data_IF_654096521355
#
_entry.id   IF_654096521355
#
_cell.length_a   1.000
_cell.length_b   1.000
_cell.length_c   1.000
_cell.angle_alpha   90.00
_cell.angle_beta   90.00
_cell.angle_gamma   90.00
#
_symmetry.space_group_name_H-M   'P 1'
#
loop_
_entity.id
_entity.type
_entity.pdbx_description
1 polymer ?
#
# COMPACT_ATOMS: atom_id res chain seq x y z
N UNK A 1 35.88 0.76 27.41
CA UNK A 1 34.99 0.69 28.45
C UNK A 1 33.72 0.74 27.83
N UNK A 2 32.70 0.06 27.79
CA UNK A 2 31.10 0.46 27.73
C UNK A 2 30.58 0.61 28.86
N UNK A 3 29.95 1.77 29.34
CA UNK A 3 29.48 2.01 30.26
C UNK A 3 27.82 1.48 30.31
N UNK A 4 27.25 1.51 31.06
CA UNK A 4 26.18 0.81 31.59
C UNK A 4 24.89 1.76 30.71
N UNK A 5 25.06 3.67 31.29
CA UNK A 5 24.70 4.08 30.13
C UNK A 5 24.08 3.96 28.77
N UNK A 6 25.45 3.69 28.09
CA UNK A 6 25.34 3.63 27.00
C UNK A 6 24.65 2.00 26.47
N UNK A 7 24.14 0.90 27.11
CA UNK A 7 23.61 0.09 26.62
C UNK A 7 22.42 0.25 27.37
N UNK A 8 22.11 0.96 28.14
CA UNK A 8 20.40 1.84 28.53
C UNK A 8 19.37 2.62 27.14
N UNK A 9 20.95 3.34 26.76
CA UNK A 9 20.47 4.67 25.63
C UNK A 9 20.16 3.69 24.30
N UNK A 10 21.17 2.52 24.27
CA UNK A 10 20.87 1.85 22.97
C UNK A 10 19.56 0.49 23.01
N UNK A 11 19.17 0.73 24.24
CA UNK A 11 17.62 -0.32 24.31
C UNK A 11 16.70 0.54 24.12
N UNK A 12 16.93 1.51 24.59
CA UNK A 12 15.43 2.84 24.66
C UNK A 12 15.11 3.11 23.28
N UNK A 13 16.36 3.03 22.38
CA UNK A 13 16.70 3.84 21.27
C UNK A 13 15.72 2.66 19.90
N UNK A 14 15.76 1.30 20.34
CA UNK A 14 15.44 -0.06 19.72
C UNK A 14 14.10 -0.19 20.16
N UNK A 15 13.66 0.05 21.94
CA UNK A 15 12.40 0.36 21.88
C UNK A 15 11.63 1.53 21.27
N UNK A 16 11.81 2.46 21.08
CA UNK A 16 11.35 3.63 20.42
C UNK A 16 11.02 3.13 19.20
N UNK A 17 11.82 2.88 18.21
CA UNK A 17 11.77 2.31 16.70
C UNK A 17 10.83 1.10 16.71
N UNK A 18 10.84 0.47 17.58
CA UNK A 18 9.92 -1.17 17.63
C UNK A 18 8.26 -0.43 17.98
N UNK A 19 8.15 0.35 18.61
CA UNK A 19 6.76 1.48 19.25
C UNK A 19 6.85 2.36 17.64
N UNK A 20 7.74 2.82 17.17
CA UNK A 20 7.49 4.00 15.91
C UNK A 20 7.10 2.86 14.19
N UNK A 21 7.59 1.94 14.55
CA UNK A 21 7.62 1.02 13.68
C UNK A 21 6.17 -0.01 13.37
N UNK A 22 5.50 -0.36 14.39
CA UNK A 22 4.43 -1.49 15.16
C UNK A 22 3.45 0.00 14.85
N UNK A 23 3.50 1.23 14.88
CA UNK A 23 2.45 2.33 14.89
C UNK A 23 2.10 2.30 13.39
N UNK A 24 2.94 2.47 12.73
CA UNK A 24 3.45 3.05 11.38
C UNK A 24 2.61 1.54 10.50
N UNK A 25 3.06 0.95 10.52
CA UNK A 25 2.05 -0.65 9.95
C UNK A 25 0.91 -0.26 10.25
N UNK A 26 0.07 0.16 11.44
CA UNK A 26 -1.28 0.20 12.44
C UNK A 26 -1.94 1.44 11.14
N UNK A 27 -1.48 2.28 11.34
CA UNK A 27 -1.43 3.89 10.21
C UNK A 27 -1.54 3.09 8.68
N UNK A 28 -0.83 2.51 8.18
CA UNK A 28 -1.29 2.35 6.82
C UNK A 28 -2.28 1.21 6.67
N UNK A 29 -2.94 2.01 5.25
CA UNK A 29 -4.11 1.81 5.05
C UNK A 29 -3.75 0.29 3.80
N UNK A 30 -2.98 0.81 3.29
CA UNK A 30 -2.28 -0.10 1.66
C UNK A 30 -1.67 -1.24 2.60
N UNK A 31 -0.80 -1.47 3.42
CA UNK A 31 -0.10 -2.84 4.07
C UNK A 31 -0.77 -3.93 3.80
N UNK A 32 -1.91 -4.14 4.25
CA UNK A 32 -3.13 -4.94 4.13
C UNK A 32 -3.27 -5.71 2.50
N UNK A 33 -3.40 -4.82 1.64
CA UNK A 33 -3.17 -5.19 0.14
C UNK A 33 -1.99 -6.09 -0.24
N UNK A 34 -0.72 -5.37 0.41
CA UNK A 34 0.49 -6.13 -0.27
C UNK A 34 1.08 -7.39 0.39
N UNK A 35 1.70 -8.17 -0.02
CA UNK A 35 2.58 -9.48 0.33
C UNK A 35 3.78 -8.65 0.71
N UNK A 36 3.91 -8.74 2.39
CA UNK A 36 5.23 -8.64 3.07
C UNK A 36 5.76 -9.58 3.10
N UNK A 37 7.15 -9.20 2.28
CA UNK A 37 8.54 -10.48 2.62
C UNK A 37 9.55 -9.71 2.96
N UNK A 38 9.98 -10.57 4.32
CA UNK A 38 11.33 -9.86 4.87
C UNK A 38 12.90 -10.45 3.87
N UNK A 39 13.62 -9.26 3.42
CA UNK A 39 14.78 -9.38 3.13
C UNK A 39 15.58 -8.92 3.65
N UNK A 40 16.78 -9.56 4.16
CA UNK A 40 17.97 -9.41 5.03
C UNK A 40 19.17 -8.70 4.29
N UNK A 41 19.03 -8.78 2.78
CA UNK A 41 19.90 -8.28 2.22
C UNK A 41 19.53 -7.17 1.29
N UNK A 42 19.82 -5.91 0.96
CA UNK A 42 19.60 -4.45 0.03
C UNK A 42 19.15 -5.34 -1.13
N UNK A 43 19.80 -6.01 -1.94
CA UNK A 43 19.08 -6.34 -2.90
C UNK A 43 18.89 -7.86 -2.74
N UNK A 44 17.92 -8.39 -3.44
CA UNK A 44 17.29 -9.92 -3.10
C UNK A 44 16.67 -9.65 -4.59
N UNK A 45 16.54 -11.49 -5.19
CA UNK A 45 16.18 -11.92 -6.13
C UNK A 45 15.15 -12.70 -5.61
N UNK A 46 13.97 -12.81 -5.73
CA UNK A 46 12.98 -13.76 -5.37
C UNK A 46 12.48 -14.44 -6.80
N UNK A 47 12.50 -15.30 -6.83
CA UNK A 47 11.54 -16.17 -8.25
C UNK A 47 10.18 -16.48 -7.92
N UNK A 48 9.53 -16.57 -8.49
CA UNK A 48 7.83 -16.61 -8.74
C UNK A 48 7.38 -16.89 -10.21
N UNK A 49 6.70 -17.96 -9.68
CA UNK A 49 6.26 -19.19 -10.64
C UNK A 49 5.23 -18.45 -11.22
N UNK A 50 4.81 -18.71 -12.42
CA UNK A 50 3.68 -18.33 -13.42
C UNK A 50 2.75 -20.02 -12.72
N UNK A 51 0.94 -19.24 -13.29
CA UNK A 51 0.43 -20.57 -13.42
C UNK A 51 0.60 -21.31 -14.28
N UNK A 52 0.60 -22.63 -14.12
CA UNK A 52 0.84 -23.70 -15.24
C UNK A 52 -0.62 -23.44 -15.53
N UNK A 53 -0.48 -23.60 -17.01
CA UNK A 53 -0.99 -24.19 -17.83
C UNK A 53 -1.99 -25.81 -17.00
N UNK A 54 -2.78 -25.95 -17.66
CA UNK A 54 -3.59 -27.45 -17.11
C UNK A 54 -4.55 -27.89 -18.21
N UNK A 55 -4.62 -29.20 -18.70
CA UNK A 55 -5.12 -29.77 -19.68
C UNK A 55 -6.22 -30.29 -19.33
N UNK A 56 -7.62 -29.64 -19.89
CA UNK A 56 -8.94 -30.28 -19.32
C UNK A 56 -9.38 -31.34 -20.20
N UNK A 57 -10.35 -32.37 -19.53
CA UNK A 57 -10.68 -33.25 -20.27
C UNK A 57 -10.23 -34.22 -21.24
N UNK A 58 -8.79 -34.73 -20.26
CA UNK A 58 -8.54 -36.05 -21.01
C UNK A 58 -8.78 -36.86 -21.25
N UNK A 59 -8.69 -37.35 -22.21
CA UNK A 59 -9.45 -38.88 -22.48
C UNK A 59 -8.29 -40.36 -21.84
N UNK A 60 -9.08 -40.95 -21.22
CA UNK A 60 -8.53 -42.49 -20.77
C UNK A 60 -7.73 -42.93 -21.59
N UNK A 61 -6.20 -42.93 -21.20
CA UNK A 61 -4.79 -43.31 -22.05
C UNK A 61 -4.33 -41.77 -22.71
N UNK A 62 -4.83 -40.66 -22.21
CA UNK A 62 -4.21 -39.56 -23.21
C UNK A 62 -2.64 -39.00 -22.39
N UNK A 63 -1.50 -38.58 -22.80
CA UNK A 63 -0.81 -38.36 -22.37
C UNK A 63 -0.70 -36.83 -22.32
N UNK A 64 -0.78 -36.00 -20.69
CA UNK A 64 -0.22 -34.70 -20.58
C UNK A 64 1.24 -34.70 -20.90
N UNK A 65 1.28 -33.67 -21.53
CA UNK A 65 2.53 -32.91 -21.65
C UNK A 65 2.63 -31.79 -20.42
N UNK A 66 3.87 -32.63 -19.71
CA UNK A 66 4.74 -31.69 -18.56
C UNK A 66 4.86 -30.12 -18.81
N UNK A 67 3.88 -29.49 -18.63
CA UNK A 67 4.52 -28.19 -18.81
C UNK A 67 5.07 -27.34 -17.90
N UNK A 68 6.56 -27.32 -17.77
CA UNK A 68 7.43 -26.63 -16.63
C UNK A 68 6.78 -25.11 -16.45
N UNK A 69 6.77 -25.22 -15.21
CA UNK A 69 5.82 -23.28 -14.98
C UNK A 69 6.92 -22.71 -15.15
N UNK A 70 6.94 -21.58 -15.91
CA UNK A 70 7.77 -20.08 -16.02
C UNK A 70 8.37 -19.64 -14.94
N UNK A 71 9.25 -19.20 -14.22
CA UNK A 71 9.70 -19.06 -13.16
C UNK A 71 9.98 -17.14 -13.51
N UNK A 72 9.68 -15.99 -12.94
CA UNK A 72 10.02 -15.05 -13.29
C UNK A 72 10.56 -14.21 -12.41
N UNK A 73 12.01 -13.64 -11.97
CA UNK A 73 12.83 -13.12 -11.24
C UNK A 73 11.60 -11.40 -10.97
N UNK A 74 11.54 -11.50 -9.43
CA UNK A 74 11.62 -10.09 -9.09
C UNK A 74 12.70 -9.84 -8.17
N UNK A 75 13.01 -8.65 -8.26
CA UNK A 75 14.01 -7.99 -7.60
C UNK A 75 13.89 -6.84 -7.20
N UNK A 76 14.48 -7.22 -5.76
CA UNK A 76 14.08 -5.82 -4.77
C UNK A 76 14.75 -5.49 -4.38
N UNK A 77 15.63 -3.88 -4.47
CA UNK A 77 16.50 -3.53 -4.32
C UNK A 77 16.30 -1.93 -3.57
N UNK A 78 16.23 -2.49 -2.12
CA UNK A 78 15.93 -1.17 -0.95
C UNK A 78 16.65 -0.29 -0.80
N UNK A 79 15.33 0.54 -1.01
CA UNK A 79 15.31 2.11 -0.68
C UNK A 79 15.37 2.23 0.71
N UNK A 80 16.17 3.52 1.48
CA UNK A 80 16.65 4.40 2.30
C UNK A 80 15.07 4.87 2.36
N UNK A 81 14.25 4.91 3.52
CA UNK A 81 13.60 5.78 4.20
C UNK A 81 14.08 6.75 5.67
N UNK A 82 14.62 7.58 5.70
CA UNK A 82 15.02 8.08 7.36
C UNK A 82 14.04 8.32 8.21
N UNK A 83 13.81 8.33 9.05
CA UNK A 83 12.79 10.01 9.97
C UNK A 83 13.95 9.79 11.34
N UNK A 84 13.78 10.89 11.66
CA UNK A 84 14.58 11.95 12.66
C UNK A 84 13.61 12.42 13.80
N UNK A 85 13.71 12.06 14.92
CA UNK A 85 13.12 12.77 16.06
C UNK A 85 14.10 12.94 17.10
N UNK A 86 13.99 14.55 17.31
CA UNK A 86 14.55 14.84 18.37
C UNK A 86 13.73 15.48 19.43
N UNK A 87 14.28 15.71 20.76
CA UNK A 87 13.56 15.87 21.86
C UNK A 87 14.22 16.63 22.33
N UNK A 88 14.40 18.34 22.87
CA UNK A 88 15.41 19.34 23.62
C UNK A 88 15.02 19.13 25.49
N UNK A 89 16.10 19.02 26.18
CA UNK A 89 15.97 18.78 27.60
C UNK A 89 14.68 19.85 28.10
N UNK A 90 14.95 21.21 27.28
CA UNK A 90 13.92 22.46 27.67
C UNK A 90 12.13 21.51 27.23
N UNK A 91 12.59 21.17 26.68
CA UNK A 91 10.90 20.71 26.21
C UNK A 91 10.33 19.72 27.37
N UNK A 92 11.17 18.59 27.13
CA UNK A 92 10.68 17.74 28.30
C UNK A 92 10.59 18.27 29.75
N UNK A 93 11.14 18.88 30.21
CA UNK A 93 11.04 19.91 31.32
C UNK A 93 9.68 21.32 31.62
N UNK A 94 9.39 21.12 30.57
CA UNK A 94 8.51 22.23 30.13
C UNK A 94 7.18 22.27 29.46
N UNK A 95 6.62 20.54 28.87
CA UNK A 95 6.03 20.32 28.43
C UNK A 95 4.43 19.35 29.74
N UNK A 96 3.66 20.59 29.10
CA UNK A 96 2.33 20.51 30.35
C UNK A 96 1.30 19.55 29.93
N UNK A 97 1.64 18.98 28.18
CA UNK A 97 0.72 18.18 27.58
C UNK A 97 1.25 16.97 27.60
N UNK A 98 2.20 16.51 28.46
CA UNK A 98 2.42 15.19 27.65
C UNK A 98 3.52 15.22 27.79
N UNK A 99 4.49 13.73 27.30
CA UNK A 99 5.68 13.22 26.83
C UNK A 99 6.02 13.51 25.46
N UNK A 100 6.68 14.71 25.05
CA UNK A 100 7.22 15.15 24.02
C UNK A 100 7.22 13.67 22.81
N UNK A 101 8.20 13.16 23.75
CA UNK A 101 8.67 12.09 22.78
C UNK A 101 7.70 11.16 21.90
N UNK A 102 6.97 10.66 22.47
CA UNK A 102 5.66 10.57 22.46
C UNK A 102 4.53 10.97 21.42
N UNK A 103 4.72 11.83 21.22
CA UNK A 103 3.65 13.13 19.95
C UNK A 103 4.95 12.83 19.10
N UNK A 104 6.44 13.01 19.07
CA UNK A 104 6.93 12.72 18.15
C UNK A 104 6.86 11.55 17.07
N UNK A 105 7.18 10.52 18.24
CA UNK A 105 6.67 9.00 17.79
C UNK A 105 5.78 8.52 17.13
N UNK A 106 5.02 9.27 17.14
CA UNK A 106 3.50 9.05 16.38
C UNK A 106 3.30 10.30 15.03
N UNK A 107 3.82 10.62 15.10
CA UNK A 107 4.43 11.79 13.75
C UNK A 107 5.40 11.39 12.71
N UNK A 108 6.49 10.70 13.26
CA UNK A 108 7.73 9.75 12.85
C UNK A 108 6.85 8.42 12.08
N UNK A 109 5.61 8.05 12.92
CA UNK A 109 4.70 6.51 12.70
C UNK A 109 4.28 7.23 11.44
N UNK A 110 3.44 8.10 11.53
CA UNK A 110 2.74 8.80 10.13
C UNK A 110 3.25 9.03 8.72
N UNK A 111 4.32 9.39 9.49
CA UNK A 111 5.34 9.67 8.09
C UNK A 111 5.39 8.27 7.33
N UNK A 112 6.29 7.20 8.05
CA UNK A 112 6.52 6.44 7.64
C UNK A 112 5.94 5.33 7.25
N UNK A 113 4.53 5.54 7.43
CA UNK A 113 2.93 4.78 7.05
C UNK A 113 2.89 5.84 5.73
N UNK A 114 2.42 6.83 5.48
CA UNK A 114 2.54 7.43 4.34
C UNK A 114 3.74 7.26 3.53
N UNK A 115 4.90 7.18 3.61
CA UNK A 115 5.88 7.05 2.46
C UNK A 115 5.64 5.44 2.13
N UNK A 116 5.21 4.53 3.06
CA UNK A 116 5.17 2.94 2.54
C UNK A 116 3.86 3.50 1.60
N UNK A 117 2.74 3.61 2.23
CA UNK A 117 1.51 3.77 1.32
C UNK A 117 2.46 4.18 -0.06
N UNK A 118 2.82 5.30 0.07
CA UNK A 118 2.87 6.01 -1.78
C UNK A 118 4.06 5.07 -2.35
N UNK A 119 5.01 4.34 -1.68
CA UNK A 119 5.46 3.35 -2.16
C UNK A 119 4.71 2.23 -3.05
N UNK A 120 3.63 1.87 -2.09
CA UNK A 120 3.04 0.49 -2.50
C UNK A 120 2.08 1.19 -3.83
N UNK A 121 1.32 2.23 -3.74
CA UNK A 121 0.66 2.95 -5.02
C UNK A 121 1.53 3.36 -6.31
N UNK A 122 2.70 3.65 -5.79
CA UNK A 122 4.02 3.95 -7.23
C UNK A 122 3.82 2.44 -7.68
N UNK A 123 3.70 1.56 -6.95
CA UNK A 123 4.24 0.14 -7.66
C UNK A 123 3.16 -0.13 -8.29
N UNK A 124 1.96 0.08 -8.12
CA UNK A 124 0.85 -0.21 -8.37
C UNK A 124 0.35 0.33 -9.69
N UNK A 125 1.02 1.48 -10.02
CA UNK A 125 1.05 2.36 -11.28
C UNK A 125 2.21 2.31 -12.52
N UNK A 126 3.18 1.16 -12.22
CA UNK A 126 4.30 0.90 -13.00
C UNK A 126 3.37 -0.40 -14.00
N UNK A 127 3.49 -0.16 -14.69
CA UNK A 127 2.91 -0.61 -16.27
C UNK A 127 1.18 -1.14 -16.19
N UNK A 128 0.46 -0.17 -15.38
CA UNK A 128 -1.21 -1.15 -15.14
C UNK A 128 -1.83 -1.41 -16.22
N UNK A 129 -2.89 -2.14 -16.12
CA UNK A 129 -3.54 -2.12 -17.55
C UNK A 129 -4.53 -0.74 -17.35
N UNK A 130 -4.83 -0.45 -18.26
CA UNK A 130 -5.25 1.31 -18.04
C UNK A 130 -6.43 1.62 -19.29
N UNK A 131 -7.29 2.05 -18.28
CA UNK A 131 -8.49 2.54 -19.64
C UNK A 131 -9.14 4.00 -18.86
N UNK A 132 -9.22 4.83 -20.08
CA UNK A 132 -10.02 6.26 -20.01
C UNK A 132 -11.43 5.84 -19.71
N UNK A 133 -12.12 6.80 -19.05
CA UNK A 133 -13.48 6.67 -17.99
C UNK A 133 -14.16 6.94 -19.21
N UNK A 134 -15.42 6.74 -20.04
CA UNK A 134 -16.25 7.24 -20.67
C UNK A 134 -16.76 8.71 -20.52
N UNK A 135 -17.00 8.90 -19.40
CA UNK A 135 -17.27 10.18 -18.85
C UNK A 135 -16.94 10.38 -18.04
N UNK A 136 -16.90 11.04 -17.11
CA UNK A 136 -16.45 12.35 -15.81
C UNK A 136 -17.67 12.11 -15.16
N UNK A 137 -17.25 11.59 -13.86
CA UNK A 137 -17.96 10.99 -12.45
C UNK A 137 -18.85 12.17 -12.23
N UNK A 138 -18.29 13.32 -12.63
CA UNK A 138 -19.20 14.76 -11.62
C UNK A 138 -20.36 14.53 -12.04
N UNK A 139 -20.26 13.86 -13.68
CA UNK A 139 -21.55 14.20 -14.29
C UNK A 139 -22.97 13.65 -13.91
N UNK A 140 -24.12 13.94 -13.53
CA UNK A 140 -25.33 13.40 -12.79
C UNK A 140 -25.62 12.41 -13.97
N UNK A 141 -25.34 12.27 -15.04
CA UNK A 141 -25.60 11.19 -16.16
C UNK A 141 -24.71 10.32 -16.09
N UNK A 142 -23.61 10.09 -15.56
CA UNK A 142 -22.88 9.22 -15.64
C UNK A 142 -22.37 8.42 -14.82
N UNK A 143 -22.32 6.97 -14.81
CA UNK A 143 -22.45 6.04 -13.67
C UNK A 143 -21.35 5.47 -13.08
N UNK A 144 -20.22 5.92 -12.10
CA UNK A 144 -19.22 5.47 -11.58
C UNK A 144 -18.96 3.59 -11.88
N UNK A 145 -20.40 3.05 -11.05
CA UNK A 145 -20.33 1.84 -11.26
C UNK A 145 -19.99 0.92 -12.62
N UNK A 146 -20.34 1.40 -13.71
CA UNK A 146 -20.16 0.98 -14.43
C UNK A 146 -18.24 0.70 -14.83
N UNK A 147 -17.91 1.58 -14.85
CA UNK A 147 -16.35 1.72 -14.95
C UNK A 147 -15.58 0.95 -14.20
N UNK A 148 -16.05 0.91 -13.31
CA UNK A 148 -15.53 0.26 -12.03
C UNK A 148 -15.95 -1.45 -12.54
N UNK A 149 -17.30 -1.84 -13.04
CA UNK A 149 -17.55 -2.96 -12.77
C UNK A 149 -16.27 -3.70 -14.34
N UNK A 150 -16.27 -2.51 -14.92
CA UNK A 150 -15.46 -2.78 -16.79
C UNK A 150 -14.47 -3.20 -16.03
N UNK A 151 -13.84 -2.60 -15.24
CA UNK A 151 -12.28 -2.46 -15.05
C UNK A 151 -12.13 -4.30 -13.88
N UNK A 152 -13.18 -4.67 -13.26
CA UNK A 152 -13.28 -5.26 -12.38
C UNK A 152 -13.33 -6.64 -13.28
N UNK A 153 -14.09 -6.55 -14.72
CA UNK A 153 -13.98 -7.34 -15.62
C UNK A 153 -12.81 -7.92 -16.22
N UNK A 154 -11.56 -6.69 -16.49
CA UNK A 154 -10.67 -6.87 -17.13
C UNK A 154 -9.42 -7.25 -16.19
N UNK A 155 -9.44 -7.65 -14.70
CA UNK A 155 -8.28 -8.23 -14.15
C UNK A 155 -8.30 -9.38 -14.29
N UNK A 156 -7.96 -10.21 -15.58
CA UNK A 156 -7.45 -11.47 -16.05
C UNK A 156 -8.05 -12.39 -15.17
N UNK A 157 -7.65 -13.66 -14.71
CA UNK A 157 -8.25 -14.47 -14.28
C UNK A 157 -8.31 -14.24 -12.21
N UNK A 158 -8.38 -13.17 -12.04
CA UNK A 158 -8.26 -12.98 -10.14
C UNK A 158 -9.72 -12.04 -10.20
N UNK A 159 -10.26 -12.20 -9.10
CA UNK A 159 -11.43 -11.40 -8.63
C UNK A 159 -10.79 -10.33 -8.21
N UNK A 160 -11.07 -9.17 -8.75
CA UNK A 160 -11.26 -8.02 -7.69
C UNK A 160 -11.78 -7.56 -6.24
N UNK A 161 -10.76 -7.48 -5.39
CA UNK A 161 -11.55 -6.98 -4.46
C UNK A 161 -11.37 -5.72 -3.89
N UNK A 162 -10.56 -4.88 -4.11
CA UNK A 162 -10.26 -3.17 -3.61
C UNK A 162 -10.13 -2.21 -4.27
N UNK A 163 -10.53 -1.24 -4.03
CA UNK A 163 -10.15 -0.09 -5.25
C UNK A 163 -9.56 1.15 -4.57
N UNK A 164 -8.64 1.85 -5.22
CA UNK A 164 -8.08 2.91 -4.44
C UNK A 164 -8.16 3.99 -4.79
N UNK A 165 -8.56 4.79 -4.62
CA UNK A 165 -8.98 6.41 -5.15
C UNK A 165 -9.03 7.47 -4.46
N UNK A 166 -8.27 8.89 -4.71
CA UNK A 166 -7.97 10.07 -4.01
C UNK A 166 -9.19 10.59 -3.19
N UNK A 167 -8.83 11.43 -2.44
CA UNK A 167 -10.33 12.18 -1.60
C UNK A 167 -10.99 13.14 -2.38
N UNK A 168 -10.54 14.03 -3.82
CA UNK A 168 -11.52 14.46 -4.54
C UNK A 168 -12.32 13.91 -5.45
N UNK A 169 -11.46 12.20 -6.60
CA UNK A 169 -12.60 11.40 -6.66
C UNK A 169 -13.29 10.66 -5.76
N UNK A 170 -13.08 10.72 -4.30
CA UNK A 170 -14.01 9.83 -3.53
C UNK A 170 -15.71 10.80 -3.35
N UNK A 171 -14.85 11.99 -2.79
CA UNK A 171 -15.96 12.71 -2.83
C UNK A 171 -16.95 13.25 -4.11
N UNK A 172 -16.53 12.70 -5.12
CA UNK A 172 -17.70 12.79 -6.28
C UNK A 172 -18.12 11.72 -6.81
N UNK A 173 -17.52 10.51 -6.30
CA UNK A 173 -18.12 9.26 -6.66
C UNK A 173 -19.07 9.11 -5.67
N UNK A 174 -19.47 9.56 -3.90
CA UNK A 174 -20.45 9.25 -3.13
C UNK A 174 -21.45 10.34 -3.45
N UNK A 175 -21.12 11.51 -4.08
CA UNK A 175 -22.13 12.76 -4.39
C UNK A 175 -22.77 12.12 -5.82
N UNK A 176 -22.04 11.27 -6.63
CA UNK A 176 -22.79 11.19 -7.98
C UNK A 176 -24.13 10.55 -7.86
N UNK A 177 -25.18 10.66 -8.22
CA UNK A 177 -26.31 10.08 -8.29
C UNK A 177 -26.38 8.69 -8.58
N UNK A 178 -25.52 7.94 -8.56
CA UNK A 178 -25.80 6.30 -8.85
C UNK A 178 -25.80 5.95 -7.93
N UNK A 179 -24.33 5.98 -7.16
CA UNK A 179 -23.69 6.05 -6.14
C UNK A 179 -24.36 6.43 -4.80
N UNK A 180 -25.00 7.52 -4.64
CA UNK A 180 -25.59 8.25 -3.73
C UNK A 180 -27.10 7.26 -3.37
N UNK A 181 -27.82 6.85 -4.08
CA UNK A 181 -28.96 6.11 -4.11
C UNK A 181 -29.10 4.85 -3.52
N UNK A 182 -27.58 4.18 -4.20
CA UNK A 182 -27.22 2.78 -2.98
C UNK A 182 -26.66 3.03 -1.32
N UNK A 183 -25.86 4.49 -1.33
CA UNK A 183 -25.68 4.49 0.33
C UNK A 183 -27.01 5.36 0.91
N UNK A 184 -28.18 6.10 0.44
CA UNK A 184 -29.68 6.79 0.88
C UNK A 184 -29.87 5.29 1.37
N UNK A 185 -30.21 3.95 0.47
CA UNK A 185 -30.94 2.72 0.73
C UNK A 185 -30.00 1.92 1.89
N UNK A 186 -29.14 2.08 2.76
CA UNK A 186 -28.39 2.21 3.88
C UNK A 186 -27.59 2.94 5.26
N UNK A 187 -29.09 3.45 5.59
CA UNK A 187 -28.82 3.86 6.90
C UNK A 187 -27.44 3.76 7.58
N UNK A 188 -27.05 2.41 7.90
CA UNK A 188 -26.40 1.89 8.53
C UNK A 188 -24.73 2.50 8.56
N UNK A 189 -24.61 2.71 6.87
CA UNK A 189 -23.55 3.50 6.14
C UNK A 189 -23.03 4.61 6.09
N UNK A 190 -24.22 5.38 6.74
CA UNK A 190 -24.34 7.00 6.71
C UNK A 190 -22.91 7.01 7.83
N UNK A 191 -23.13 6.57 8.94
CA UNK A 191 -22.01 7.17 9.94
C UNK A 191 -20.63 6.61 10.15
N UNK A 192 -20.80 5.77 8.79
CA UNK A 192 -18.70 4.92 8.19
C UNK A 192 -18.86 5.48 7.18
N UNK A 193 -16.67 5.67 6.68
CA UNK A 193 -16.58 5.64 5.40
C UNK A 193 -17.41 4.17 4.80
N UNK A 194 -17.96 4.44 3.55
CA UNK A 194 -18.35 3.60 2.81
C UNK A 194 -17.14 2.35 2.36
N UNK A 195 -16.81 1.25 3.52
CA UNK A 195 -15.77 0.43 3.07
C UNK A 195 -15.55 -0.39 2.10
N UNK A 196 -17.02 -0.78 1.63
CA UNK A 196 -17.24 -1.21 0.49
C UNK A 196 -18.68 -0.83 -0.89
N UNK A 197 -18.15 -1.52 -1.61
CA UNK A 197 -18.90 -1.05 -3.09
C UNK A 197 -20.26 -1.83 -3.25
N UNK A 198 -21.52 -1.69 -2.99
CA UNK A 198 -22.54 -2.74 -2.82
C UNK A 198 -22.80 -2.96 -4.70
N UNK A 199 -22.73 -4.38 -4.51
CA UNK A 199 -22.42 -5.20 -6.32
C UNK A 199 -21.52 -5.20 -6.38
N UNK A 200 -20.54 -4.90 -6.27
CA UNK A 200 -19.13 -5.11 -6.59
C UNK A 200 -18.52 -5.92 -5.96
N UNK A 201 -18.61 -5.70 -4.32
CA UNK A 201 -17.76 -6.31 -3.21
C UNK A 201 -16.38 -5.64 -3.23
N UNK A 202 -16.25 -4.13 -3.82
CA UNK A 202 -15.01 -3.81 -3.85
C UNK A 202 -14.61 -3.08 -2.09
N UNK A 203 -13.38 -3.23 -1.62
CA UNK A 203 -12.68 -2.54 -0.84
C UNK A 203 -12.58 -1.14 -0.70
N UNK A 204 -12.69 -0.02 -0.56
CA UNK A 204 -12.66 1.14 -0.53
C UNK A 204 -11.75 1.71 -0.24
N UNK A 205 -10.41 1.88 -0.49
CA UNK A 205 -9.67 3.15 0.13
C UNK A 205 -9.14 4.24 -0.13
N UNK A 206 -9.06 5.28 0.37
CA UNK A 206 -8.65 6.63 0.35
C UNK A 206 -7.49 6.75 0.41
N UNK A 207 -6.74 7.29 -0.25
CA UNK A 207 -5.18 7.53 -0.51
C UNK A 207 -4.89 8.47 -1.85
N UNK A 208 -4.18 9.74 -1.17
CA UNK A 208 -4.28 10.98 -2.17
C UNK A 208 -2.72 10.64 -3.17
N UNK A 209 -2.04 9.60 -2.55
CA UNK A 209 -0.76 9.17 -3.72
C UNK A 209 -1.12 8.92 -5.06
N UNK A 210 -2.37 8.77 -4.86
CA UNK A 210 -2.91 7.93 -5.98
C UNK A 210 -2.76 9.10 -7.15
N UNK A 211 -2.30 8.93 -8.26
CA UNK A 211 -2.59 10.26 -9.86
C UNK A 211 -3.95 10.78 -9.42
N UNK A 212 -3.82 12.15 -9.65
CA UNK A 212 -4.88 12.72 -9.59
C UNK A 212 -5.50 12.47 -10.35
N UNK A 213 -7.27 12.36 -10.60
CA UNK A 213 -8.07 11.81 -11.39
C UNK A 213 -7.90 10.71 -11.81
N UNK A 214 -7.77 9.61 -11.59
CA UNK A 214 -7.39 8.21 -11.76
C UNK A 214 -7.70 7.54 -10.15
N UNK A 215 -8.40 6.38 -10.67
CA UNK A 215 -8.64 5.02 -9.49
C UNK A 215 -7.81 3.93 -10.07
N UNK A 216 -7.47 2.85 -8.89
CA UNK A 216 -6.65 2.11 -9.21
C UNK A 216 -7.68 0.72 -8.95
N UNK A 217 -8.07 0.09 -9.59
CA UNK A 217 -8.91 -1.15 -9.01
C UNK A 217 -7.69 -2.53 -8.92
N UNK A 218 -8.03 -3.44 -7.91
CA UNK A 218 -7.10 -4.35 -8.11
C UNK A 218 -7.66 -5.76 -7.29
N UNK A 219 -6.80 -6.83 -7.07
CA UNK A 219 -6.96 -8.20 -6.22
C UNK A 219 -5.93 -8.16 -5.18
N UNK A 220 -6.24 -8.69 -4.51
CA UNK A 220 -5.26 -8.74 -3.26
C UNK A 220 -5.18 -10.48 -2.99
N UNK A 221 -5.96 -11.07 -3.82
CA UNK A 221 -6.13 -12.62 -3.77
C UNK A 221 -4.46 -12.98 -4.47
N UNK A 222 -4.02 -11.94 -5.43
CA UNK A 222 -2.77 -12.58 -6.19
C UNK A 222 -2.35 -11.36 -5.87
N UNK A 223 -0.59 -11.41 -5.80
CA UNK A 223 -0.04 -10.60 -5.24
C UNK A 223 0.03 -9.42 -6.13
N UNK A 224 -0.49 -8.34 -6.50
CA UNK A 224 -0.36 -7.33 -6.91
C UNK A 224 0.07 -6.24 -6.58
N UNK A 225 0.75 -6.39 -5.39
CA UNK A 225 2.00 -5.65 -4.83
C UNK A 225 2.86 -6.40 -4.01
N UNK A 226 4.11 -6.51 -4.27
CA UNK A 226 5.13 -7.22 -3.07
C UNK A 226 5.88 -6.25 -2.06
N UNK A 227 5.91 -6.05 -0.93
CA UNK A 227 6.80 -5.24 -0.16
C UNK A 227 8.07 -5.87 0.48
N UNK A 228 8.90 -5.52 0.18
CA UNK A 228 10.35 -5.67 0.52
C UNK A 228 10.72 -5.21 1.97
N UNK A 229 10.83 -5.59 2.89
CA UNK A 229 11.01 -5.29 3.96
C UNK A 229 12.61 -5.56 4.65
N UNK A 230 13.32 -4.89 4.67
CA UNK A 230 14.91 -4.79 4.74
C UNK A 230 15.42 -4.64 6.83
N UNK A 231 16.31 -4.46 6.85
CA UNK A 231 17.19 -4.33 8.09
C UNK A 231 16.72 -2.94 8.51
N UNK A 232 16.58 -2.79 9.93
CA UNK A 232 15.94 -1.06 10.63
C UNK A 232 17.32 -0.51 11.16
N UNK A 233 18.27 0.49 10.73
CA UNK A 233 19.00 0.57 11.43
C UNK A 233 18.66 2.16 12.24
N UNK A 234 19.10 2.05 13.60
CA UNK A 234 18.62 2.75 14.71
C UNK A 234 20.25 3.71 15.15
N UNK A 235 20.24 4.65 15.60
CA UNK A 235 21.10 5.59 15.47
C UNK A 235 20.84 6.91 16.74
N UNK A 236 21.24 7.33 17.98
CA UNK A 236 20.87 7.64 18.85
C UNK A 236 22.25 9.11 18.75
N UNK A 237 21.80 10.16 18.38
CA UNK A 237 23.08 11.50 18.30
C UNK A 237 22.65 12.04 19.50
N UNK A 238 23.68 12.43 20.25
CA UNK A 238 23.04 13.82 21.84
C UNK A 238 23.41 15.02 20.51
N UNK A 239 22.50 15.88 21.24
CA UNK A 239 22.59 17.00 20.52
C UNK A 239 23.98 17.78 21.30
N UNK A 240 24.83 18.30 20.61
CA UNK A 240 25.40 19.87 21.77
C UNK A 240 24.77 20.99 22.50
N UNK A 241 23.91 20.76 22.14
CA UNK A 241 22.55 22.02 22.32
C UNK A 241 21.67 21.38 23.51
N UNK A 242 21.81 19.99 24.35
CA UNK A 242 21.13 19.68 25.27
C UNK A 242 19.43 19.18 24.41
N UNK A 243 19.96 18.05 24.11
CA UNK A 243 18.61 17.20 23.84
C UNK A 243 19.09 16.22 22.56
N UNK A 244 18.56 15.10 22.61
CA UNK A 244 18.59 13.53 21.96
C UNK A 244 17.91 13.69 20.59
N UNK A 245 18.85 13.31 19.79
CA UNK A 245 18.18 12.78 18.50
C UNK A 245 18.28 11.26 18.18
N UNK A 246 17.00 10.56 17.89
CA UNK A 246 16.89 9.29 17.11
C UNK A 246 16.99 9.40 15.62
N UNK A 247 17.86 8.45 15.21
CA UNK A 247 17.48 8.78 13.60
C UNK A 247 17.64 6.97 13.52
N UNK A 248 16.10 7.02 12.41
CA UNK A 248 15.62 5.63 11.96
C UNK A 248 15.79 5.52 10.48
N UNK A 249 16.78 4.44 10.00
CA UNK A 249 16.89 3.90 8.17
C UNK A 249 16.01 2.58 8.20
N UNK A 250 15.28 2.97 7.81
CA UNK A 250 14.29 1.55 7.34
C UNK A 250 14.35 1.38 6.26
N UNK A 251 14.62 0.23 5.30
CA UNK A 251 14.71 -0.02 3.91
C UNK A 251 13.82 -1.03 3.38
N UNK A 252 12.84 -0.45 2.76
CA UNK A 252 11.99 -0.90 1.82
C UNK A 252 11.79 -0.33 0.82
N UNK A 253 11.12 -1.18 -0.13
CA UNK A 253 10.40 -1.23 -1.51
C UNK A 253 9.22 -1.50 -1.87
N UNK A 254 8.54 -1.32 -2.39
CA UNK A 254 7.25 -2.25 -2.96
C UNK A 254 7.59 -2.20 -4.60
N UNK A 255 7.17 -3.15 -5.19
CA UNK A 255 7.23 -4.10 -6.03
C UNK A 255 5.90 -4.75 -7.09
N UNK A 256 5.68 -4.06 -8.22
CA UNK A 256 4.61 -3.90 -8.80
C UNK A 256 4.78 -5.62 -8.89
N UNK A 257 3.42 -7.04 -9.35
CA UNK A 257 2.88 -7.94 -9.21
C UNK A 257 3.92 -8.32 -10.76
N UNK A 258 4.15 -9.13 -10.92
CA UNK A 258 4.94 -10.38 -11.84
C UNK A 258 4.55 -10.63 -12.66
N UNK A 259 3.13 -11.15 -12.34
CA UNK A 259 2.02 -11.28 -13.67
C UNK A 259 1.81 -10.25 -14.64
N UNK A 260 2.79 -10.80 -15.53
CA UNK A 260 2.13 -9.61 -16.99
C UNK A 260 1.60 -10.66 -17.98
N UNK A 261 0.16 -9.74 -18.52
CA UNK A 261 -0.19 -10.32 -19.63
C UNK A 261 0.83 -10.46 -20.84
N UNK A 262 0.06 -10.41 -21.98
CA UNK A 262 0.64 -10.91 -22.79
C UNK A 262 1.35 -9.42 -24.06
N UNK A 263 0.28 -8.50 -23.32
CA UNK A 263 0.83 -6.66 -23.36
C UNK A 263 2.13 -6.55 -22.56
N UNK A 264 2.76 -7.06 -21.32
CA UNK A 264 3.74 -6.94 -20.83
C UNK A 264 2.90 -6.13 -19.46
N UNK A 265 1.50 -6.02 -19.24
CA UNK A 265 0.98 -5.01 -18.56
C UNK A 265 0.29 -6.14 -16.85
N UNK A 266 0.44 -5.00 -15.68
CA UNK A 266 -0.41 -5.91 -14.63
C UNK A 266 -1.16 -6.87 -14.95
N UNK A 267 -1.51 -7.79 -14.25
CA UNK A 267 -3.08 -8.56 -14.79
C UNK A 267 -3.71 -8.06 -13.23
N UNK A 268 -3.08 -7.89 -12.31
CA UNK A 268 -3.95 -8.12 -11.15
C UNK A 268 -4.01 -6.34 -10.49
N UNK A 269 -4.04 -5.61 -11.12
CA UNK A 269 -4.35 -4.15 -11.66
C UNK A 269 -4.93 -3.17 -11.99
N UNK A 270 -5.83 -2.55 -12.35
CA UNK A 270 -6.36 -1.83 -13.50
C UNK A 270 -6.81 -0.27 -13.10
N UNK A 271 -5.73 0.52 -13.98
CA UNK A 271 -6.29 1.77 -13.69
C UNK A 271 -7.30 2.40 -14.73
N UNK A 272 -7.86 3.75 -14.26
CA UNK A 272 -9.22 4.10 -14.71
C UNK A 272 -8.26 5.58 -14.52
N UNK A 273 -8.23 6.28 -15.59
CA UNK A 273 -8.33 7.52 -16.05
C UNK A 273 -9.03 8.60 -16.12
N UNK A 274 -8.82 9.77 -15.99
CA UNK A 274 -9.74 10.92 -16.54
C UNK A 274 -11.35 11.17 -15.72
N UNK A 275 -11.56 10.34 -14.30
CA UNK A 275 -12.64 10.15 -13.49
C UNK A 275 -13.29 11.58 -13.13
N UNK A 276 -12.71 12.47 -13.12
CA UNK A 276 -12.87 13.92 -12.79
C UNK A 276 -11.88 14.94 -13.91
N UNK A 277 -13.01 16.07 -13.73
CA UNK A 277 -12.24 17.47 -14.54
C UNK A 277 -10.91 18.15 -14.30
#
# INVERSE_FOLDING_TARGET
IIRASDISGSLDAKNIAMGVLTKALDISNLVQLATVVEVPELVATIPVMAPCAGNEDLEEWEYTTVESGDFTNVDFNLKKDRVKIGVSDESRYKSRAGDPLSLQEASAAARLAYLLDKKIVTALQVDPQTSATAAIWSTVTNNPLIDLATACANIGPYTADYCIMPRNVWAKFVGNNYTSQFIQGNPEKLNGVLTTIPGLNLKVFVNDNVTAKSVIVGASGAPSVAVGNGPVKIRREDSMNGGEIYQMDVFRQAVAPILKNSSNKNMAAYQITGVIA
#
